data_IF_882619108040
#
_entry.id   IF_882619108040
#
_cell.length_a   1.000
_cell.length_b   1.000
_cell.length_c   1.000
_cell.angle_alpha   90.00
_cell.angle_beta   90.00
_cell.angle_gamma   90.00
#
_symmetry.space_group_name_H-M   'P 1'
#
loop_
_entity.id
_entity.type
_entity.pdbx_description
1 polymer ?
#
# COMPACT_ATOMS: atom_id res chain seq x y z
N UNK A 1 3.15 19.03 -2.07
CA UNK A 1 2.05 17.72 -1.79
C UNK A 1 2.68 16.79 -2.92
N UNK A 2 3.41 15.92 -2.92
CA UNK A 2 3.67 15.34 -4.26
C UNK A 2 2.76 13.90 -4.27
N UNK A 3 2.33 13.96 -5.75
CA UNK A 3 1.41 13.14 -6.11
C UNK A 3 0.68 12.18 -5.95
N UNK A 4 0.36 12.11 -4.71
CA UNK A 4 0.11 10.35 -4.21
C UNK A 4 -1.02 9.60 -5.43
N UNK A 5 -1.30 10.47 -6.40
CA UNK A 5 -1.77 9.71 -7.49
C UNK A 5 -0.94 8.93 -8.76
N UNK A 6 0.28 9.62 -8.58
CA UNK A 6 1.16 9.05 -9.23
C UNK A 6 2.18 7.11 -9.00
N UNK A 7 1.58 7.19 -7.55
CA UNK A 7 1.71 5.87 -6.97
C UNK A 7 0.64 5.04 -6.46
N UNK A 8 -0.47 5.52 -7.79
CA UNK A 8 -1.59 3.93 -7.30
C UNK A 8 -1.73 3.92 -8.77
N UNK A 9 -2.59 2.98 -9.08
CA UNK A 9 -2.86 2.74 -10.36
C UNK A 9 -3.85 3.22 -10.99
N UNK A 10 -3.74 3.66 -11.99
CA UNK A 10 -4.54 4.68 -13.31
C UNK A 10 -5.95 4.66 -13.23
N UNK A 11 -6.76 3.43 -12.54
CA UNK A 11 -8.18 3.38 -11.66
C UNK A 11 -8.32 4.09 -10.73
N UNK A 12 -7.48 4.43 -9.83
CA UNK A 12 -7.11 4.68 -8.51
C UNK A 12 -6.58 6.37 -8.21
N UNK A 13 -5.75 6.85 -9.61
CA UNK A 13 -5.69 8.40 -9.46
C UNK A 13 -6.45 9.32 -9.03
N UNK A 14 -8.21 9.04 -9.72
CA UNK A 14 -9.06 9.60 -9.28
C UNK A 14 -9.79 9.41 -7.83
N UNK A 15 -9.76 8.70 -7.18
CA UNK A 15 -10.23 8.40 -5.88
C UNK A 15 -9.42 9.28 -5.14
N UNK A 16 -10.38 9.20 -3.99
CA UNK A 16 -9.76 9.91 -2.42
C UNK A 16 -9.19 9.29 -1.58
N UNK A 17 -8.37 9.57 -1.16
CA UNK A 17 -7.32 9.61 -0.23
C UNK A 17 -7.96 8.38 0.80
N UNK A 18 -9.51 8.17 1.37
CA UNK A 18 -10.22 7.23 1.99
C UNK A 18 -10.69 5.98 1.23
N UNK A 19 -11.32 5.85 0.08
CA UNK A 19 -11.55 5.64 -0.83
C UNK A 19 -9.92 4.55 -1.55
N UNK A 20 -9.02 5.25 -1.35
CA UNK A 20 -7.39 4.14 -1.33
C UNK A 20 -6.91 3.63 -0.54
N UNK A 21 -7.10 4.04 1.10
CA UNK A 21 -7.20 3.44 2.28
C UNK A 21 -7.74 2.24 1.78
N UNK A 22 -8.76 2.10 1.66
CA UNK A 22 -9.51 0.77 1.68
C UNK A 22 -9.80 0.35 0.60
N UNK A 23 -9.07 0.27 -0.57
CA UNK A 23 -8.82 0.07 -1.73
C UNK A 23 -7.83 -1.41 -1.64
N UNK A 24 -7.64 -2.62 -2.39
CA UNK A 24 -6.88 -3.75 -2.18
C UNK A 24 -5.32 -3.01 -2.42
N UNK A 25 -4.13 -3.40 -2.16
CA UNK A 25 -2.86 -3.07 -2.14
C UNK A 25 -2.55 -3.39 -3.32
N UNK A 26 -3.24 -3.88 -4.43
CA UNK A 26 -3.27 -4.20 -6.30
C UNK A 26 -3.20 -2.84 -6.42
N UNK A 27 -3.99 -1.82 -6.13
CA UNK A 27 -4.37 -0.43 -6.15
C UNK A 27 -2.88 0.52 -6.39
N UNK A 28 -2.04 0.02 -5.77
CA UNK A 28 -0.91 0.49 -5.64
C UNK A 28 0.03 0.44 -7.29
N UNK A 29 0.38 1.19 -7.50
CA UNK A 29 1.18 0.97 -8.92
C UNK A 29 2.61 -0.03 -8.84
N UNK A 30 2.59 -0.69 -9.42
CA UNK A 30 3.97 -1.56 -8.95
C UNK A 30 3.43 -3.16 -8.40
N UNK A 31 1.90 -2.76 -8.09
CA UNK A 31 1.83 -4.07 -7.12
C UNK A 31 0.17 -5.05 -7.75
N UNK A 32 0.62 -6.25 -8.39
CA UNK A 32 -0.01 -7.07 -9.36
C UNK A 32 -1.11 -7.77 -8.13
N UNK A 33 -2.10 -8.80 -9.02
CA UNK A 33 -2.63 -9.67 -8.02
C UNK A 33 -1.91 -10.25 -7.06
N UNK A 34 -1.18 -10.67 -8.06
CA UNK A 34 -0.61 -12.44 -7.75
C UNK A 34 -0.23 -11.60 -6.38
N UNK A 35 0.72 -10.34 -6.03
CA UNK A 35 1.42 -9.97 -5.09
C UNK A 35 0.45 -9.69 -4.14
N UNK A 36 -0.57 -8.70 -4.30
CA UNK A 36 -1.57 -8.76 -3.26
C UNK A 36 -2.38 -10.11 -3.12
N UNK A 37 -2.01 -11.00 -3.30
CA UNK A 37 -2.64 -12.36 -2.61
C UNK A 37 -1.38 -12.89 -1.62
N UNK A 38 -0.12 -12.79 -2.22
CA UNK A 38 0.77 -13.21 -1.07
C UNK A 38 1.17 -12.09 0.12
N UNK A 39 0.39 -11.02 -0.41
CA UNK A 39 0.78 -10.17 1.00
C UNK A 39 -0.31 -10.51 1.90
N UNK A 40 -1.74 -10.54 1.38
CA UNK A 40 -2.69 -11.46 2.01
C UNK A 40 -2.34 -12.50 2.78
N UNK A 41 -1.71 -13.32 2.30
CA UNK A 41 -1.52 -15.36 2.89
C UNK A 41 -0.53 -14.59 3.94
N UNK A 42 0.35 -14.14 3.92
CA UNK A 42 1.64 -14.03 4.18
C UNK A 42 1.35 -12.96 5.39
N UNK A 43 0.53 -12.18 5.51
CA UNK A 43 0.54 -10.99 6.50
C UNK A 43 -0.81 -10.57 6.89
N UNK A 44 -1.61 -11.34 6.19
CA UNK A 44 -3.14 -11.07 6.39
C UNK A 44 -3.42 -9.67 5.67
N UNK A 45 -3.23 -8.91 4.78
CA UNK A 45 -2.67 -7.49 4.75
C UNK A 45 -3.13 -7.55 3.05
N UNK A 46 -4.94 -6.85 3.21
CA UNK A 46 -5.68 -6.67 1.87
C UNK A 46 -5.84 -5.51 1.59
N UNK A 47 -5.85 -4.83 2.50
CA UNK A 47 -5.94 -2.88 1.85
C UNK A 47 -5.28 -2.52 2.15
N UNK A 48 -4.96 -1.24 1.06
CA UNK A 48 -3.41 -0.19 1.47
C UNK A 48 -3.69 0.11 2.86
N UNK A 49 -4.86 0.66 3.69
CA UNK A 49 -4.40 0.58 5.31
C UNK A 49 -4.01 -0.40 6.16
N UNK A 50 -4.73 -1.54 5.14
CA UNK A 50 -3.72 -2.95 5.95
C UNK A 50 -2.44 -2.88 5.68
N UNK A 51 -2.01 -2.28 5.01
CA UNK A 51 -0.05 -2.63 4.57
C UNK A 51 0.10 -0.96 5.24
N UNK A 52 -0.48 -0.16 5.60
CA UNK A 52 0.37 1.11 5.77
C UNK A 52 -0.03 0.97 7.20
N UNK A 53 -1.00 0.17 8.48
CA UNK A 53 -1.18 0.44 9.69
C UNK A 53 -0.38 -1.32 10.14
N UNK A 54 0.06 -1.76 9.33
CA UNK A 54 0.33 -3.36 10.03
C UNK A 54 1.89 -3.15 10.55
N UNK A 55 2.35 -3.13 11.90
CA UNK A 55 3.48 -3.13 12.41
C UNK A 55 4.87 -3.52 11.90
N UNK A 56 5.21 -4.65 11.09
CA UNK A 56 5.70 -5.03 10.67
C UNK A 56 6.61 -4.13 9.66
N UNK A 57 5.29 -3.51 8.32
CA UNK A 57 5.94 -2.59 8.23
C UNK A 57 6.47 -1.17 8.16
N UNK A 58 5.47 -0.85 9.54
CA UNK A 58 6.08 0.14 9.86
C UNK A 58 7.29 0.43 10.62
N UNK A 59 7.84 -0.83 11.69
CA UNK A 59 9.14 -1.17 12.14
C UNK A 59 10.21 -1.16 11.44
N UNK A 60 10.09 -1.71 9.38
CA UNK A 60 10.72 -1.77 8.71
C UNK A 60 10.73 -0.33 8.23
N UNK A 61 9.82 0.59 7.87
CA UNK A 61 10.10 1.96 7.12
C UNK A 61 10.97 2.27 8.39
N UNK A 62 10.55 2.42 9.80
CA UNK A 62 11.69 3.22 10.95
C UNK A 62 13.08 3.09 10.77
N UNK A 63 13.16 1.34 10.41
CA UNK A 63 14.22 0.92 10.20
C UNK A 63 15.49 1.76 9.14
N UNK A 64 14.49 1.57 8.06
CA UNK A 64 15.16 2.29 6.59
C UNK A 64 15.40 3.75 6.70
N UNK A 65 14.76 4.50 7.24
CA UNK A 65 14.33 6.03 7.72
C UNK A 65 15.83 5.89 8.40
N UNK A 66 16.00 5.30 9.24
CA UNK A 66 17.16 5.20 10.54
C UNK A 66 18.50 5.45 9.85
N UNK A 67 18.34 4.14 8.74
CA UNK A 67 19.66 4.00 7.59
C UNK A 67 20.22 4.92 7.01
N UNK A 68 18.95 6.14 6.97
CA UNK A 68 19.39 6.96 5.81
C UNK A 68 20.23 8.11 6.61
#
# INVERSE_FOLDING_TARGET
MGDIASKLDKEYETKSAQEIADAPVAALQGVSESDAEKLKEAFNIKTVRDLGTNKYFLWAQAFAKLAE
#
